data_IF_170145103775
#
_entry.id   IF_170145103775
#
_cell.length_a   1.000
_cell.length_b   1.000
_cell.length_c   1.000
_cell.angle_alpha   90.00
_cell.angle_beta   90.00
_cell.angle_gamma   90.00
#
_symmetry.space_group_name_H-M   'P 1'
#
loop_
_entity.id
_entity.type
_entity.pdbx_description
1 polymer ?
#
# COMPACT_ATOMS: atom_id res chain seq x y z
N UNK A 1 44.61 17.69 -6.45
CA UNK A 1 43.64 16.60 -6.44
C UNK A 1 43.32 16.25 -7.81
N UNK A 2 44.34 14.67 -7.96
CA UNK A 2 44.36 14.27 -9.66
C UNK A 2 42.48 13.24 -9.41
N UNK A 3 41.91 13.60 -10.72
CA UNK A 3 40.88 12.95 -10.76
C UNK A 3 41.28 11.04 -10.60
N UNK A 4 41.81 10.84 -10.78
CA UNK A 4 42.48 9.41 -10.77
C UNK A 4 42.54 8.95 -9.28
N UNK A 5 42.62 9.64 -7.93
CA UNK A 5 42.35 9.43 -6.61
C UNK A 5 40.38 8.97 -6.84
N UNK A 6 39.75 9.72 -7.15
CA UNK A 6 38.56 9.67 -7.07
C UNK A 6 37.88 9.22 -8.06
N UNK A 7 38.08 8.28 -8.46
CA UNK A 7 38.03 6.96 -9.32
C UNK A 7 38.54 5.64 -8.48
N UNK A 8 39.82 5.45 -8.42
CA UNK A 8 40.65 4.62 -7.49
C UNK A 8 39.61 4.52 -6.02
N UNK A 9 39.13 5.75 -5.49
CA UNK A 9 38.39 5.60 -4.37
C UNK A 9 37.00 4.77 -4.42
N UNK A 10 36.59 5.68 -6.05
CA UNK A 10 35.36 4.09 -6.02
C UNK A 10 35.07 3.08 -6.58
N UNK A 11 36.49 2.29 -6.53
CA UNK A 11 36.81 0.99 -7.10
C UNK A 11 37.02 0.49 -5.71
N UNK A 12 37.51 0.91 -4.59
CA UNK A 12 37.71 0.39 -3.45
C UNK A 12 36.80 0.56 -2.06
N UNK A 13 35.44 0.46 -2.30
CA UNK A 13 34.72 -0.36 -1.82
C UNK A 13 34.17 -1.15 -1.75
N UNK A 14 34.41 -2.21 -1.52
CA UNK A 14 34.22 -3.75 -1.90
C UNK A 14 32.44 -3.53 -2.45
N UNK A 15 31.94 -4.47 -3.29
CA UNK A 15 31.03 -4.42 -3.78
C UNK A 15 30.40 -5.21 -2.65
N UNK A 16 29.55 -4.36 -1.25
CA UNK A 16 28.51 -5.45 -1.04
C UNK A 16 27.83 -5.64 -2.06
N UNK A 17 27.47 -6.91 -2.00
CA UNK A 17 26.32 -7.95 -3.19
C UNK A 17 25.06 -7.47 -2.95
N UNK A 18 24.73 -6.01 -4.01
CA UNK A 18 23.89 -5.65 -3.89
C UNK A 18 22.59 -5.68 -4.18
N UNK A 19 22.70 -7.19 -5.13
CA UNK A 19 21.65 -7.97 -5.53
C UNK A 19 20.83 -8.63 -4.39
N UNK A 20 21.50 -9.46 -3.51
CA UNK A 20 20.74 -9.99 -1.78
C UNK A 20 20.08 -8.43 -1.25
N UNK A 21 20.78 -7.66 -1.79
CA UNK A 21 19.77 -6.44 -0.62
C UNK A 21 18.80 -6.25 -1.54
N UNK A 22 18.67 -6.04 -2.82
CA UNK A 22 17.61 -5.63 -3.70
C UNK A 22 16.28 -7.09 -3.18
N UNK A 23 16.89 -8.00 -3.56
CA UNK A 23 15.96 -9.11 -3.20
C UNK A 23 15.22 -9.40 -2.13
N UNK A 24 16.16 -9.40 -0.81
CA UNK A 24 15.58 -8.90 0.35
C UNK A 24 14.79 -7.72 0.40
N UNK A 25 14.59 -6.29 -0.04
CA UNK A 25 14.01 -5.40 -0.24
C UNK A 25 12.61 -6.25 -0.77
N UNK A 26 12.74 -7.22 -1.74
CA UNK A 26 11.47 -7.79 -2.60
C UNK A 26 10.76 -8.80 -1.62
N UNK A 27 11.67 -9.67 -1.06
CA UNK A 27 11.53 -10.37 0.18
C UNK A 27 10.34 -9.89 1.04
N UNK A 28 11.01 -8.57 1.76
CA UNK A 28 10.33 -7.86 2.82
C UNK A 28 8.85 -7.22 2.55
N UNK A 29 8.81 -6.95 1.24
CA UNK A 29 7.27 -6.19 0.53
C UNK A 29 6.82 -7.41 0.61
N UNK A 30 6.78 -8.79 -0.34
CA UNK A 30 6.02 -9.81 -0.09
C UNK A 30 5.54 -10.10 0.66
N UNK A 31 6.13 -9.80 2.03
CA UNK A 31 6.23 -10.58 3.79
C UNK A 31 5.32 -9.42 3.70
N UNK A 32 5.37 -8.39 3.97
CA UNK A 32 4.34 -6.78 4.33
C UNK A 32 2.98 -7.16 3.62
N UNK A 33 2.82 -7.11 2.22
CA UNK A 33 1.84 -7.23 1.23
C UNK A 33 1.04 -8.64 2.02
N UNK A 34 1.80 -10.21 2.20
CA UNK A 34 0.85 -11.05 2.92
C UNK A 34 0.08 -10.33 4.25
N UNK A 35 1.02 -10.29 4.87
CA UNK A 35 0.54 -9.58 6.46
C UNK A 35 -0.63 -8.43 6.37
N UNK A 36 -0.56 -7.58 5.47
CA UNK A 36 -1.23 -6.95 5.18
C UNK A 36 -2.69 -7.49 4.46
N UNK A 37 -2.72 -8.07 3.58
CA UNK A 37 -3.87 -9.04 3.46
C UNK A 37 -4.65 -9.68 3.99
N UNK A 38 -3.86 -10.42 4.88
CA UNK A 38 -4.40 -11.06 6.02
C UNK A 38 -5.66 -10.15 7.04
N UNK A 39 -4.65 -9.07 7.30
CA UNK A 39 -5.40 -7.85 8.20
C UNK A 39 -6.90 -7.50 7.74
N UNK A 40 -6.44 -6.81 6.70
CA UNK A 40 -7.91 -6.81 5.60
C UNK A 40 -8.92 -7.59 5.38
N UNK A 41 -8.36 -9.12 5.01
CA UNK A 41 -9.16 -10.59 5.35
C UNK A 41 -10.29 -10.57 6.52
N UNK A 42 -9.54 -9.71 7.43
CA UNK A 42 -10.25 -10.27 8.73
C UNK A 42 -11.05 -9.06 9.55
N UNK A 43 -11.39 -7.90 8.62
CA UNK A 43 -12.75 -6.94 8.29
C UNK A 43 -13.55 -7.13 8.83
N UNK A 44 -13.99 -7.01 10.09
CA UNK A 44 -15.40 -6.90 10.04
C UNK A 44 -15.60 -8.27 11.26
N UNK A 45 -14.57 -9.02 11.41
CA UNK A 45 -14.71 -10.17 12.41
C UNK A 45 -14.90 -9.88 13.86
N UNK A 46 -14.33 -9.26 14.16
CA UNK A 46 -14.38 -8.73 15.41
C UNK A 46 -15.55 -7.56 15.41
N UNK A 47 -16.93 -7.30 14.86
CA UNK A 47 -17.86 -6.22 14.80
C UNK A 47 -18.88 -7.83 15.03
N UNK A 48 -19.38 -7.12 16.31
CA UNK A 48 -20.60 -8.39 16.63
C UNK A 48 -21.88 -7.77 15.84
N UNK A 49 -22.54 -8.73 14.89
CA UNK A 49 -23.25 -8.21 13.66
C UNK A 49 -24.47 -8.66 14.67
N UNK A 50 -25.18 -6.90 14.53
CA UNK A 50 -26.56 -7.08 14.86
C UNK A 50 -27.01 -6.72 13.54
N UNK A 51 -29.21 -6.85 13.51
CA UNK A 51 -29.81 -6.21 12.66
C UNK A 51 -29.92 -4.74 13.02
N UNK A 52 -29.53 -4.24 13.50
CA UNK A 52 -29.16 -2.56 13.81
C UNK A 52 -27.91 -2.07 14.23
N UNK A 53 -26.78 -2.81 13.27
CA UNK A 53 -25.83 -2.47 13.97
C UNK A 53 -25.35 -0.79 13.21
N UNK A 54 -24.77 -0.45 14.29
CA UNK A 54 -24.16 1.14 14.07
C UNK A 54 -22.91 1.32 12.98
N UNK A 55 -23.21 2.48 12.46
CA UNK A 55 -21.90 2.02 11.59
C UNK A 55 -20.54 2.88 11.74
N UNK A 56 -20.24 2.98 12.91
CA UNK A 56 -19.29 3.91 13.47
C UNK A 56 -18.15 2.80 13.81
N UNK A 57 -18.30 1.81 14.57
CA UNK A 57 -17.44 0.63 14.96
C UNK A 57 -16.81 0.66 12.93
N UNK A 58 -17.48 -0.11 12.07
CA UNK A 58 -17.02 -0.15 11.07
C UNK A 58 -15.81 0.76 10.42
N UNK A 59 -16.38 2.08 10.45
CA UNK A 59 -15.55 3.35 10.10
C UNK A 59 -14.14 3.54 10.66
N UNK A 60 -14.51 2.90 12.25
CA UNK A 60 -13.43 3.22 12.69
C UNK A 60 -12.02 1.84 12.69
N UNK A 61 -12.70 0.56 12.49
CA UNK A 61 -11.94 -0.24 11.79
C UNK A 61 -11.37 0.02 10.49
N UNK A 62 -11.83 0.65 9.53
CA UNK A 62 -11.88 1.17 8.14
C UNK A 62 -10.62 2.14 8.78
N UNK A 63 -11.26 3.07 9.11
CA UNK A 63 -9.59 4.16 9.31
C UNK A 63 -8.79 3.98 10.03
N UNK A 64 -8.48 2.85 10.78
CA UNK A 64 -7.32 2.17 11.83
C UNK A 64 -6.53 1.53 10.19
N UNK A 65 -7.46 0.13 9.06
CA UNK A 65 -6.65 -0.24 8.46
C UNK A 65 -5.87 0.94 7.33
N UNK A 66 -6.95 1.67 6.97
CA UNK A 66 -6.05 2.90 6.34
C UNK A 66 -5.23 3.69 6.37
N UNK A 67 -5.18 3.80 7.85
CA UNK A 67 -3.91 4.49 8.72
C UNK A 67 -2.37 3.28 8.50
N UNK A 68 -2.38 1.81 8.39
CA UNK A 68 -1.56 1.02 8.53
C UNK A 68 -1.24 0.67 7.26
N UNK A 69 -2.31 1.00 6.19
CA UNK A 69 -1.69 0.55 4.96
C UNK A 69 -0.93 2.02 4.49
N UNK A 70 -1.64 2.99 4.78
CA UNK A 70 -0.59 4.29 3.95
C UNK A 70 0.69 4.23 4.91
N UNK A 71 0.99 4.11 6.16
CA UNK A 71 2.24 4.35 6.93
C UNK A 71 3.16 3.30 6.51
N UNK A 72 2.95 1.40 6.09
CA UNK A 72 3.17 0.22 5.47
C UNK A 72 3.95 1.14 4.13
N UNK A 73 3.29 1.08 3.45
CA UNK A 73 3.69 1.43 2.19
C UNK A 73 4.77 2.44 1.90
N UNK A 74 4.50 4.18 2.63
CA UNK A 74 5.22 4.94 3.15
C UNK A 74 6.47 3.93 3.34
N UNK A 75 6.85 3.75 4.80
CA UNK A 75 7.94 3.07 5.25
C UNK A 75 8.55 1.92 4.22
N UNK A 76 8.07 1.02 3.17
CA UNK A 76 8.80 0.39 2.22
C UNK A 76 9.34 1.32 1.34
N UNK A 77 8.47 2.19 0.62
CA UNK A 77 9.29 3.13 -0.40
C UNK A 77 10.48 3.78 -0.32
N UNK A 78 10.17 4.23 1.51
CA UNK A 78 11.64 5.03 1.93
C UNK A 78 12.67 3.94 1.99
N UNK A 79 12.31 2.73 2.52
CA UNK A 79 13.67 1.82 2.44
C UNK A 79 14.02 1.53 1.11
N UNK A 80 13.32 1.40 0.04
CA UNK A 80 13.80 1.17 -1.71
C UNK A 80 14.84 2.28 -1.55
N UNK A 81 14.27 3.69 -1.36
CA UNK A 81 14.50 4.84 -1.80
C UNK A 81 16.24 4.89 -1.25
N UNK A 82 16.39 4.12 0.25
CA UNK A 82 17.73 4.64 1.32
C UNK A 82 18.21 3.32 0.13
N UNK A 83 18.16 2.35 0.30
CA UNK A 83 18.81 1.28 -0.47
C UNK A 83 19.26 2.25 -2.20
N UNK A 84 18.63 2.46 -2.80
CA UNK A 84 18.85 3.56 -4.32
C UNK A 84 20.00 4.42 -3.90
N UNK A 85 20.00 5.00 -2.99
CA UNK A 85 20.86 6.26 -2.70
C UNK A 85 21.98 5.67 -2.34
N UNK A 86 22.44 4.27 -1.74
CA UNK A 86 23.73 3.56 -1.56
C UNK A 86 24.19 2.84 -2.97
N UNK A 87 23.89 2.83 -3.85
CA UNK A 87 24.04 2.36 -5.04
C UNK A 87 25.23 3.04 -5.74
N UNK A 88 24.03 3.78 -6.76
CA UNK A 88 24.95 5.09 -7.32
C UNK A 88 24.19 5.94 -7.85
N UNK A 89 25.26 7.06 -8.33
CA UNK A 89 24.48 8.46 -8.95
C UNK A 89 23.07 8.20 -9.77
N UNK A 90 22.97 7.71 -10.31
CA UNK A 90 21.49 7.49 -11.09
C UNK A 90 20.11 7.02 -10.53
N UNK A 91 20.42 5.78 -9.36
CA UNK A 91 19.77 5.39 -8.80
C UNK A 91 19.33 6.50 -7.81
N UNK A 92 20.50 7.01 -7.27
CA UNK A 92 20.62 8.41 -5.80
C UNK A 92 19.53 9.62 -6.69
N UNK A 93 19.56 10.04 -7.52
CA UNK A 93 19.19 10.74 -8.33
C UNK A 93 17.71 10.40 -8.44
N UNK A 94 17.28 9.22 -8.91
CA UNK A 94 15.63 8.57 -9.15
C UNK A 94 15.08 8.65 -7.69
N UNK A 95 15.57 8.34 -6.55
CA UNK A 95 14.96 8.14 -5.05
C UNK A 95 15.05 9.57 -4.75
N UNK A 96 15.74 10.70 -5.23
CA UNK A 96 15.52 11.89 -5.03
C UNK A 96 14.28 12.39 -5.72
N UNK A 97 14.12 12.41 -6.74
CA UNK A 97 12.86 12.48 -7.55
C UNK A 97 11.82 11.85 -7.38
N UNK A 98 11.91 10.88 -6.97
CA UNK A 98 10.62 9.99 -6.13
C UNK A 98 10.20 10.62 -4.69
N UNK A 99 11.01 11.25 -4.04
CA UNK A 99 10.89 11.76 -2.56
C UNK A 99 10.00 12.83 -2.69
N UNK A 100 10.66 13.85 -3.91
CA UNK A 100 10.02 15.19 -4.36
C UNK A 100 8.66 15.02 -4.74
N UNK A 101 8.56 13.94 -5.67
CA UNK A 101 7.15 13.28 -6.28
C UNK A 101 6.29 13.17 -5.20
N UNK A 102 6.68 12.08 -4.25
CA UNK A 102 6.31 11.78 -2.95
C UNK A 102 5.76 12.48 -2.42
N UNK A 103 6.60 13.86 -1.66
CA UNK A 103 5.96 15.12 -0.91
C UNK A 103 5.14 15.92 -1.27
N UNK A 104 5.20 16.36 -3.20
CA UNK A 104 4.01 16.90 -3.83
C UNK A 104 2.80 16.16 -3.73
N UNK A 105 2.93 14.81 -4.01
CA UNK A 105 1.52 14.03 -4.21
C UNK A 105 0.77 14.01 -2.67
N UNK A 106 1.58 13.96 -1.96
CA UNK A 106 0.89 13.84 -0.42
C UNK A 106 -0.70 14.21 -0.55
N UNK A 107 -0.72 15.53 -0.47
CA UNK A 107 -1.80 16.45 -0.15
C UNK A 107 -3.14 15.35 -0.98
N UNK A 108 -2.67 15.51 -2.42
CA UNK A 108 -3.46 14.82 -3.05
C UNK A 108 -3.95 13.23 -3.27
N UNK A 109 -3.00 12.59 -2.51
CA UNK A 109 -3.21 10.97 -2.26
C UNK A 109 -3.86 10.77 -1.22
N UNK A 110 -3.53 11.80 -0.10
CA UNK A 110 -4.38 12.03 1.32
C UNK A 110 -5.87 12.26 0.96
N UNK A 111 -6.17 13.31 0.08
CA UNK A 111 -7.61 13.75 -0.53
C UNK A 111 -8.48 12.96 -0.79
N UNK A 112 -7.78 12.21 -2.05
CA UNK A 112 -8.56 11.04 -2.61
C UNK A 112 -8.60 10.09 -1.67
N UNK A 113 -7.98 9.42 -0.88
CA UNK A 113 -8.60 8.45 -0.09
C UNK A 113 -9.66 8.95 1.17
N UNK A 114 -9.82 10.00 1.58
CA UNK A 114 -10.47 11.03 2.45
C UNK A 114 -12.25 10.56 1.98
N UNK A 115 -12.19 10.44 0.43
CA UNK A 115 -13.44 10.62 0.23
C UNK A 115 -14.31 8.90 0.53
N UNK A 116 -13.38 8.17 0.63
CA UNK A 116 -14.25 6.37 0.37
C UNK A 116 -14.71 6.05 1.67
N UNK A 117 -14.59 6.67 2.60
CA UNK A 117 -15.35 6.04 3.94
C UNK A 117 -16.44 6.68 3.63
N UNK A 118 -17.18 7.97 3.01
CA UNK A 118 -18.62 8.93 2.53
C UNK A 118 -19.13 7.61 1.52
N UNK A 119 -18.60 7.27 0.60
CA UNK A 119 -19.26 6.51 -0.10
C UNK A 119 -19.66 5.20 0.78
N UNK A 120 -18.38 4.36 1.52
CA UNK A 120 -19.05 3.06 2.47
C UNK A 120 -19.94 3.61 3.31
N UNK A 121 -20.51 4.67 4.33
CA UNK A 121 -21.40 5.19 4.85
C UNK A 121 -22.98 4.95 4.01
N UNK A 122 -22.94 5.57 2.50
CA UNK A 122 -23.76 5.54 1.88
C UNK A 122 -24.07 4.14 1.75
N UNK A 123 -23.16 3.33 1.32
CA UNK A 123 -23.06 1.91 0.53
C UNK A 123 -24.24 1.23 2.35
N UNK A 124 -23.33 1.34 3.14
CA UNK A 124 -23.92 0.69 4.79
C UNK A 124 -25.51 0.75 4.81
N UNK A 125 -25.85 1.66 4.53
CA UNK A 125 -26.98 2.53 4.78
C UNK A 125 -28.11 1.69 3.41
N UNK A 126 -27.52 2.05 2.56
CA UNK A 126 -28.27 1.26 0.94
C UNK A 126 -28.64 -0.19 1.21
N UNK A 127 -27.98 -0.89 2.18
CA UNK A 127 -27.65 -2.12 2.73
C UNK A 127 -28.78 -2.87 3.23
N UNK A 128 -28.73 -1.74 4.71
CA UNK A 128 -29.65 -2.05 5.71
C UNK A 128 -30.70 -2.00 5.21
N UNK A 129 -31.24 -0.58 4.42
CA UNK A 129 -32.77 -0.18 3.91
C UNK A 129 -33.12 -0.89 2.54
N UNK A 130 -33.09 -2.23 2.10
CA UNK A 130 -33.63 -2.35 1.00
C UNK A 130 -35.12 -1.94 0.74
N UNK A 131 -35.17 -1.96 -1.22
CA UNK A 131 -35.92 -0.62 -1.23
C UNK A 131 -37.19 -2.23 -1.53
N UNK A 132 -38.70 -2.04 -0.92
CA UNK A 132 -39.65 -2.76 -0.60
C UNK A 132 -39.56 -3.64 -2.05
N UNK A 133 -39.26 -3.69 -2.97
CA UNK A 133 -39.15 -3.76 -4.70
C UNK A 133 -38.31 -5.39 -4.61
N UNK A 134 -36.85 -4.90 -3.82
CA UNK A 134 -35.68 -5.86 -3.69
C UNK A 134 -36.28 -7.17 -2.77
N UNK A 135 -37.09 -7.81 -2.09
CA UNK A 135 -37.67 -9.00 -1.51
C UNK A 135 -37.75 -9.94 -2.31
N UNK A 136 -38.42 -9.61 -3.45
CA UNK A 136 -38.10 -10.89 -4.90
C UNK A 136 -36.95 -11.71 -5.20
N UNK A 137 -35.79 -10.96 -4.77
CA UNK A 137 -34.09 -11.96 -5.01
C UNK A 137 -33.87 -12.94 -3.88
N UNK A 138 -34.56 -13.07 -2.76
CA UNK A 138 -34.26 -14.25 -2.37
C UNK A 138 -33.07 -14.40 -1.24
N UNK A 139 -32.30 -13.21 -1.28
CA UNK A 139 -31.18 -12.56 -0.07
C UNK A 139 -31.49 -13.15 1.28
N UNK A 140 -31.21 -13.90 2.40
CA UNK A 140 -31.49 -14.38 3.26
C UNK A 140 -31.29 -12.65 3.94
N UNK A 141 -32.47 -12.25 5.41
CA UNK A 141 -32.01 -11.42 5.54
C UNK A 141 -30.60 -10.89 6.84
N UNK A 142 -29.74 -11.91 6.16
CA UNK A 142 -28.56 -12.01 7.67
C UNK A 142 -27.59 -11.55 6.62
N UNK A 143 -27.44 -11.71 4.90
CA UNK A 143 -26.17 -11.45 4.28
C UNK A 143 -25.53 -10.15 3.68
N UNK A 144 -26.45 -9.14 4.22
CA UNK A 144 -26.31 -7.99 3.52
C UNK A 144 -24.93 -7.23 4.30
N UNK A 145 -24.67 -7.57 5.46
CA UNK A 145 -23.04 -7.37 6.57
C UNK A 145 -22.16 -7.53 6.22
N UNK A 146 -21.94 -9.33 5.76
CA UNK A 146 -21.27 -9.69 5.23
C UNK A 146 -21.14 -8.94 3.50
N UNK A 147 -21.91 -8.99 2.83
CA UNK A 147 -21.49 -8.16 1.80
C UNK A 147 -21.14 -6.70 1.67
N UNK A 148 -21.57 -6.35 2.91
CA UNK A 148 -20.78 -4.43 2.83
C UNK A 148 -19.29 -5.22 3.19
N UNK A 149 -18.78 -6.01 4.07
CA UNK A 149 -17.75 -6.08 4.44
C UNK A 149 -17.03 -6.24 3.44
N UNK A 150 -17.08 -7.89 2.56
CA UNK A 150 -16.31 -7.87 1.41
C UNK A 150 -16.39 -6.78 0.55
N UNK A 151 -17.31 -5.94 0.14
CA UNK A 151 -17.06 -4.67 -0.29
C UNK A 151 -15.84 -3.98 0.10
N UNK A 152 -15.87 -3.77 1.25
CA UNK A 152 -14.80 -2.32 1.94
C UNK A 152 -13.39 -3.78 1.65
N UNK A 153 -13.60 -4.68 2.11
CA UNK A 153 -12.47 -5.60 2.01
C UNK A 153 -11.65 -5.54 0.38
N UNK A 154 -12.69 -5.55 -0.56
CA UNK A 154 -12.15 -5.68 -2.24
C UNK A 154 -11.68 -3.67 -2.17
N UNK A 155 -12.10 -2.92 -1.42
CA UNK A 155 -11.59 -1.64 -1.71
C UNK A 155 -10.58 -0.93 -0.90
N UNK A 156 -10.28 -2.12 0.04
CA UNK A 156 -8.75 -2.28 0.99
C UNK A 156 -7.67 -2.06 0.36
N UNK A 157 -8.11 -3.90 -0.70
CA UNK A 157 -7.02 -4.77 -0.97
C UNK A 157 -6.40 -3.48 -2.41
N UNK A 158 -7.74 -3.11 -3.37
CA UNK A 158 -7.45 -2.34 -4.63
C UNK A 158 -6.75 -0.99 -3.67
N UNK A 159 -6.76 -0.37 -2.82
CA UNK A 159 -6.16 0.39 -1.85
C UNK A 159 -4.62 0.45 -1.87
N UNK A 160 -4.36 -0.44 -1.27
CA UNK A 160 -3.10 -1.72 -1.04
C UNK A 160 -2.06 -1.06 -2.30
N UNK A 161 -3.12 -1.95 -3.29
CA UNK A 161 -2.20 -2.22 -4.74
C UNK A 161 -1.51 -0.48 -5.05
N UNK A 162 -2.92 -0.25 -5.23
CA UNK A 162 -2.49 1.58 -5.54
C UNK A 162 -1.50 2.00 -4.17
N UNK A 163 -1.02 2.07 -3.41
CA UNK A 163 -0.04 2.50 -2.75
C UNK A 163 0.99 1.93 -3.16
N UNK A 164 1.07 0.65 -3.04
CA UNK A 164 2.12 -0.46 -3.50
C UNK A 164 3.19 -0.15 -5.02
N UNK A 165 2.83 0.26 -6.07
CA UNK A 165 2.93 0.86 -7.04
C UNK A 165 4.11 1.71 -7.36
N UNK A 166 4.19 2.88 -6.76
CA UNK A 166 5.67 3.77 -6.44
C UNK A 166 6.67 2.58 -6.04
N UNK A 167 6.82 1.98 -4.65
CA UNK A 167 7.67 1.26 -4.09
C UNK A 167 7.91 0.01 -5.04
N UNK A 168 7.18 -0.63 -5.93
CA UNK A 168 7.38 -2.01 -6.90
C UNK A 168 7.63 -0.74 -8.36
N UNK A 169 7.82 -0.03 -8.95
CA UNK A 169 8.24 0.74 -9.37
C UNK A 169 9.56 0.99 -9.57
N UNK A 170 10.20 1.59 -8.35
CA UNK A 170 11.48 1.59 -7.68
C UNK A 170 12.38 0.70 -7.56
N UNK A 171 11.97 -0.42 -6.98
CA UNK A 171 12.28 -1.98 -7.01
C UNK A 171 12.44 -2.40 -8.36
N UNK A 172 11.84 -2.05 -9.63
CA UNK A 172 11.95 -2.53 -11.23
C UNK A 172 13.17 -1.95 -11.88
N UNK A 173 13.24 -0.19 -11.12
CA UNK A 173 14.48 0.38 -11.89
C UNK A 173 15.39 -0.16 -11.11
N UNK A 174 15.32 -0.49 -9.71
CA UNK A 174 16.53 -1.06 -9.27
C UNK A 174 17.11 -2.52 -10.17
N UNK A 175 16.32 -3.26 -10.16
CA UNK A 175 16.83 -5.09 -10.89
C UNK A 175 17.05 -4.56 -12.27
N UNK A 176 16.59 -3.88 -12.63
CA UNK A 176 17.10 -3.45 -14.33
C UNK A 176 18.51 -2.59 -14.46
N UNK A 177 18.63 -1.78 -13.09
CA UNK A 177 19.98 -1.48 -13.46
C UNK A 177 21.05 -2.52 -12.40
N UNK A 178 20.79 -2.85 -11.78
CA UNK A 178 21.95 -4.33 -11.81
C UNK A 178 21.78 -5.46 -12.37
N UNK A 179 20.66 -5.69 -13.75
CA UNK A 179 21.44 -6.53 -14.02
C UNK A 179 21.56 -5.75 -15.60
N UNK A 180 21.58 -4.59 -16.15
CA UNK A 180 22.21 -4.21 -17.47
C UNK A 180 23.70 -3.97 -16.89
N UNK A 181 24.53 -3.72 -15.65
CA UNK A 181 25.51 -3.63 -15.51
C UNK A 181 26.54 -4.67 -15.39
N UNK A 182 25.90 -6.31 -15.76
CA UNK A 182 26.54 -7.22 -15.74
C UNK A 182 27.01 -7.57 -17.18
#
# INVERSE_FOLDING_TARGET
>A
MTLDAATVFRSRQPGMDQGPVIDRLIQELATTRRALIRTILSYGDDIEANESAPFEPYLNAWLLLQRKLAASSRQQRDKVRKAMQAHDQNLARLAELDSVFDHTMAGYTSQCFSHTPKVLEQRFQALQTPPEHSMETGTPPGDWLHRYCEEAQNLLLAELDVRLEPALGLLEACHNKVNNTL
#
